data_IF_848660910098
#
_entry.id   IF_848660910098
#
_cell.length_a   1.000
_cell.length_b   1.000
_cell.length_c   1.000
_cell.angle_alpha   90.00
_cell.angle_beta   90.00
_cell.angle_gamma   90.00
#
_symmetry.space_group_name_H-M   'P 1'
#
loop_
_entity.id
_entity.type
_entity.pdbx_description
1 polymer ?
#
# COMPACT_ATOMS: atom_id res chain seq x y z
N UNK A 1 7.96 0.44 8.18
CA UNK A 1 6.72 0.19 7.39
C UNK A 1 6.56 -0.56 6.10
N UNK A 2 7.52 0.01 5.15
CA UNK A 2 8.08 -0.52 4.08
C UNK A 2 8.50 -2.44 3.55
N UNK A 3 9.26 -2.21 4.14
CA UNK A 3 10.01 -4.04 4.53
C UNK A 3 8.44 -4.79 4.88
N UNK A 4 7.50 -4.42 6.22
CA UNK A 4 6.23 -5.22 6.15
C UNK A 4 5.00 -5.00 4.86
N UNK A 5 5.16 -4.19 4.68
CA UNK A 5 4.35 -4.05 3.14
C UNK A 5 4.37 -5.28 2.44
N UNK A 6 5.92 -4.64 2.03
CA UNK A 6 6.54 -6.14 0.91
C UNK A 6 6.21 -7.29 1.37
N UNK A 7 6.36 -8.06 2.60
CA UNK A 7 6.69 -8.93 3.26
C UNK A 7 4.77 -9.24 2.99
N UNK A 8 3.97 -8.42 3.49
CA UNK A 8 2.84 -8.97 3.80
C UNK A 8 2.32 -9.16 2.13
N UNK A 9 2.68 -8.08 1.00
CA UNK A 9 2.79 -8.92 0.16
C UNK A 9 2.51 -10.07 -0.46
N UNK A 10 4.61 -10.49 -0.32
CA UNK A 10 5.01 -11.71 -0.30
C UNK A 10 4.20 -12.74 0.31
N UNK A 11 3.65 -12.86 1.25
CA UNK A 11 2.83 -13.60 2.03
C UNK A 11 1.31 -14.22 1.61
N UNK A 12 1.03 -13.10 0.25
CA UNK A 12 -0.02 -13.63 -0.77
C UNK A 12 0.44 -13.91 -1.87
N UNK A 13 1.60 -13.92 -2.09
CA UNK A 13 2.20 -14.17 -3.69
C UNK A 13 2.27 -13.55 -4.30
N UNK A 14 2.47 -12.03 -3.88
CA UNK A 14 2.67 -11.43 -4.67
C UNK A 14 4.30 -10.20 -4.00
N UNK A 15 4.89 -10.73 -5.69
CA UNK A 15 6.48 -9.71 -5.75
C UNK A 15 5.98 -7.96 -6.72
N UNK A 16 6.61 -7.34 -5.46
CA UNK A 16 7.11 -6.25 -6.08
C UNK A 16 7.89 -5.83 -7.65
N UNK A 17 8.78 -6.83 -7.72
CA UNK A 17 9.55 -6.84 -8.70
C UNK A 17 8.99 -6.46 -10.48
N UNK A 18 9.61 -5.53 -10.63
CA UNK A 18 8.82 -5.49 -12.79
C UNK A 18 7.10 -5.39 -12.27
N UNK A 19 6.84 -4.73 -11.16
CA UNK A 19 5.41 -3.88 -11.05
C UNK A 19 4.85 -2.50 -11.01
N UNK A 20 4.05 -2.25 -11.80
CA UNK A 20 3.14 -0.74 -11.78
C UNK A 20 2.56 -0.58 -10.59
N UNK A 21 3.22 0.51 -10.16
CA UNK A 21 2.10 0.72 -8.87
C UNK A 21 1.34 1.62 -8.92
N UNK A 22 0.28 2.11 -8.14
CA UNK A 22 -0.32 3.02 -7.90
C UNK A 22 -0.16 3.37 -6.20
N UNK A 23 0.14 4.51 -6.03
CA UNK A 23 0.15 4.87 -4.57
C UNK A 23 -0.32 6.33 -4.26
N UNK A 24 -1.62 5.80 -2.88
CA UNK A 24 -2.42 7.06 -3.15
C UNK A 24 -2.10 7.49 -1.52
N UNK A 25 -1.17 8.59 -1.91
CA UNK A 25 -0.78 9.66 -0.63
C UNK A 25 0.99 10.00 0.09
N UNK A 26 1.34 10.29 0.52
CA UNK A 26 3.05 10.60 0.60
C UNK A 26 3.26 11.04 1.76
N UNK A 27 2.43 10.74 2.86
CA UNK A 27 2.67 10.95 4.35
C UNK A 27 3.92 9.58 4.73
N UNK A 28 4.59 9.22 6.08
CA UNK A 28 5.50 8.55 6.40
C UNK A 28 5.47 7.05 5.48
N UNK A 29 4.36 6.85 6.30
CA UNK A 29 4.10 5.17 5.56
C UNK A 29 3.84 5.00 4.21
N UNK A 30 3.30 6.00 3.71
CA UNK A 30 3.58 6.27 2.00
C UNK A 30 4.91 6.11 1.41
N UNK A 31 5.45 6.83 2.10
CA UNK A 31 7.09 7.07 1.50
C UNK A 31 8.03 6.13 1.71
N UNK A 32 8.02 5.51 3.18
CA UNK A 32 8.37 4.07 3.27
C UNK A 32 7.94 3.34 2.12
N UNK A 33 6.67 2.74 1.91
CA UNK A 33 6.48 1.88 0.55
C UNK A 33 7.13 2.14 -0.35
N UNK A 34 6.98 3.64 -0.98
CA UNK A 34 6.98 3.59 -2.16
C UNK A 34 8.58 4.13 -2.19
N UNK A 35 9.45 3.54 -1.36
CA UNK A 35 11.34 3.61 -1.20
C UNK A 35 11.24 2.25 -1.23
N UNK A 36 10.86 1.46 -0.78
CA UNK A 36 11.15 -0.01 -0.53
C UNK A 36 10.47 -1.27 -1.82
N UNK A 37 9.52 -0.24 -2.30
CA UNK A 37 9.16 -0.94 -3.63
C UNK A 37 9.99 -0.33 -4.88
N UNK A 38 11.06 0.85 -5.04
CA UNK A 38 11.76 0.75 -5.87
C UNK A 38 12.83 0.19 -5.58
N UNK A 39 13.90 0.26 -4.29
CA UNK A 39 14.85 -0.78 -4.13
C UNK A 39 14.53 -2.43 -4.38
N UNK A 40 13.32 -2.62 -4.37
CA UNK A 40 13.00 -4.34 -4.37
C UNK A 40 12.72 -4.12 -5.80
N UNK A 41 12.78 -3.29 -6.94
CA UNK A 41 12.50 -3.61 -7.78
C UNK A 41 11.11 -3.03 -8.89
N UNK A 42 10.59 -2.24 -8.12
CA UNK A 42 9.18 -1.90 -8.75
C UNK A 42 9.69 -1.52 -10.83
N UNK A 43 8.40 -1.97 -11.05
CA UNK A 43 8.61 -0.75 -12.48
C UNK A 43 8.47 0.37 -12.69
N UNK A 44 7.43 1.02 -11.74
CA UNK A 44 7.16 2.16 -11.81
C UNK A 44 6.21 2.50 -10.90
N UNK A 45 6.27 3.99 -9.98
CA UNK A 45 5.94 4.36 -9.05
C UNK A 45 4.61 5.44 -9.37
N UNK A 46 3.41 5.57 -9.54
CA UNK A 46 2.30 6.37 -9.74
C UNK A 46 2.27 7.21 -8.64
N UNK A 47 2.59 8.27 -7.88
CA UNK A 47 1.97 8.98 -6.79
C UNK A 47 0.97 9.58 -6.91
N UNK A 48 0.18 9.53 -5.89
CA UNK A 48 -0.98 10.57 -5.99
C UNK A 48 -1.39 11.21 -4.91
N UNK A 49 -1.13 12.38 -4.39
CA UNK A 49 -1.45 13.36 -3.38
C UNK A 49 -2.16 14.71 -3.63
N UNK A 50 -2.96 15.16 -2.52
CA UNK A 50 -3.84 16.11 -3.30
C UNK A 50 -2.82 17.67 -2.94
N UNK A 51 -2.90 18.63 -3.16
CA UNK A 51 -1.70 19.91 -3.38
C UNK A 51 -1.85 20.10 -2.40
N UNK A 52 -1.25 19.77 -1.44
CA UNK A 52 -1.16 19.97 0.40
C UNK A 52 0.12 19.94 0.72
N UNK A 53 0.92 20.28 1.57
CA UNK A 53 2.17 20.45 1.95
C UNK A 53 2.51 19.14 1.99
N UNK A 54 2.01 17.84 1.64
CA UNK A 54 2.66 16.42 1.47
C UNK A 54 3.26 16.01 0.07
N UNK A 55 2.95 16.99 -0.37
CA UNK A 55 2.71 17.13 -2.02
C UNK A 55 4.54 17.46 -2.49
N UNK A 56 4.85 18.24 -1.92
CA UNK A 56 6.06 18.47 -2.19
C UNK A 56 6.90 17.50 -1.73
N UNK A 57 6.38 16.87 -0.53
CA UNK A 57 7.36 15.89 -0.01
C UNK A 57 7.62 14.24 -0.98
N UNK A 58 6.37 14.45 -1.91
CA UNK A 58 6.17 13.35 -3.13
C UNK A 58 7.06 13.26 -4.03
N UNK A 59 7.19 14.79 -4.19
CA UNK A 59 8.34 15.44 -5.55
C UNK A 59 9.29 15.05 -5.11
N UNK A 60 9.88 15.24 -4.08
CA UNK A 60 10.96 15.45 -3.48
C UNK A 60 11.40 13.81 -2.96
N UNK A 61 10.76 12.81 -2.90
CA UNK A 61 10.52 11.42 -2.72
C UNK A 61 11.11 11.09 -4.44
N UNK A 62 10.37 11.25 -5.10
CA UNK A 62 10.31 10.73 -6.70
C UNK A 62 11.86 11.54 -7.27
N UNK A 63 12.30 12.47 -7.10
CA UNK A 63 13.56 13.33 -7.40
C UNK A 63 14.53 12.05 -6.90
N UNK A 64 14.20 11.83 -5.62
CA UNK A 64 15.72 11.22 -4.94
C UNK A 64 15.29 9.60 -5.48
N UNK A 65 14.48 8.92 -5.64
CA UNK A 65 14.45 7.43 -5.91
C UNK A 65 14.74 7.58 -7.77
N UNK A 66 14.15 8.72 -8.36
CA UNK A 66 14.88 8.61 -10.45
C UNK A 66 16.67 8.62 -9.93
N UNK A 67 16.76 9.05 -8.82
CA UNK A 67 18.47 8.79 -8.87
C UNK A 67 18.80 7.72 -8.52
N UNK A 68 18.53 7.44 -7.16
CA UNK A 68 19.00 6.18 -6.48
C UNK A 68 18.72 4.64 -6.96
N UNK A 69 17.29 4.82 -7.44
CA UNK A 69 16.80 3.66 -8.29
C UNK A 69 16.51 3.95 -9.71
N UNK A 70 17.12 4.19 -10.92
CA UNK A 70 17.13 4.62 -12.30
C UNK A 70 16.06 3.97 -12.59
N UNK A 71 16.47 2.52 -12.60
CA UNK A 71 15.40 1.36 -13.28
C UNK A 71 13.73 2.03 -12.80
N UNK A 72 13.46 2.13 -11.86
CA UNK A 72 11.62 2.88 -11.50
C UNK A 72 11.92 3.93 -11.93
N UNK A 73 10.85 3.89 -12.89
CA UNK A 73 10.08 5.10 -13.00
C UNK A 73 9.25 5.46 -12.01
N UNK A 74 9.33 7.09 -11.30
CA UNK A 74 8.42 7.39 -10.37
C UNK A 74 7.88 8.92 -10.79
N UNK A 75 6.76 8.81 -10.49
CA UNK A 75 6.18 9.75 -11.03
C UNK A 75 5.06 10.52 -10.24
N UNK A 76 4.84 11.92 -9.92
CA UNK A 76 3.43 12.46 -9.25
C UNK A 76 2.62 13.01 -9.71
N UNK A 77 1.33 12.84 -9.54
CA UNK A 77 0.11 13.34 -9.76
C UNK A 77 -0.69 14.26 -9.17
N UNK A 78 -1.49 15.30 -9.19
CA UNK A 78 -2.70 16.09 -8.39
C UNK A 78 -3.67 14.45 -8.28
N UNK A 79 -4.06 14.52 -7.07
CA UNK A 79 -5.14 12.99 -6.68
C UNK A 79 -6.81 14.14 -7.00
N UNK A 80 -6.56 15.18 -7.42
CA UNK A 80 -7.76 15.69 -7.90
C UNK A 80 -8.14 15.52 -9.37
N UNK A 81 -7.27 15.05 -9.82
CA UNK A 81 -7.11 14.79 -11.95
C UNK A 81 -7.24 13.33 -11.59
N UNK A 82 -8.94 12.95 -11.40
CA UNK A 82 -9.59 12.03 -11.66
C UNK A 82 -9.71 10.93 -12.13
N UNK A 83 -9.08 12.07 -14.45
CA UNK A 83 -9.00 11.30 -15.28
C UNK A 83 -7.87 10.43 -15.13
N UNK A 84 -6.61 11.60 -14.79
CA UNK A 84 -5.08 10.61 -14.74
C UNK A 84 -5.14 9.34 -13.68
N UNK A 85 -5.90 9.55 -12.37
CA UNK A 85 -6.12 8.42 -11.87
C UNK A 85 -6.51 6.75 -12.04
N UNK A 86 -7.54 7.43 -12.85
CA UNK A 86 -8.15 6.44 -13.81
C UNK A 86 -7.25 5.51 -14.66
N UNK A 87 -6.43 6.76 -15.66
CA UNK A 87 -5.13 6.03 -16.58
C UNK A 87 -4.24 5.32 -15.60
N UNK A 88 -3.78 5.85 -14.44
CA UNK A 88 -2.90 4.82 -14.21
C UNK A 88 -3.07 3.76 -13.66
N UNK A 89 -4.33 3.83 -12.75
CA UNK A 89 -5.04 2.54 -12.44
C UNK A 89 -5.27 1.46 -13.32
N UNK A 90 -5.70 1.89 -14.40
CA UNK A 90 -6.07 1.09 -16.04
C UNK A 90 -4.39 -0.24 -16.10
N UNK A 91 -3.58 1.08 -15.79
CA UNK A 91 -2.57 0.27 -16.41
C UNK A 91 -1.78 -0.21 -15.35
N UNK A 92 -1.64 -0.15 -13.61
CA UNK A 92 -0.95 -0.91 -12.49
C UNK A 92 -1.26 -2.35 -12.58
N UNK A 93 -0.27 -2.74 -11.78
CA UNK A 93 -0.71 -4.45 -11.02
C UNK A 93 -0.95 -4.15 -10.00
N UNK A 94 -0.70 -3.15 -9.29
CA UNK A 94 -0.81 -2.67 -7.59
C UNK A 94 -1.21 -1.57 -7.50
N UNK A 95 -2.38 -1.31 -6.69
CA UNK A 95 -3.42 -0.02 -6.30
C UNK A 95 -2.71 -0.04 -4.54
N UNK A 96 -2.15 0.71 -3.97
CA UNK A 96 -2.29 0.92 -2.56
C UNK A 96 -2.74 2.29 -2.10
N UNK A 97 -3.62 1.94 -0.84
CA UNK A 97 -3.88 3.03 -0.28
C UNK A 97 -3.26 2.87 0.80
N UNK A 98 -2.03 4.28 1.04
CA UNK A 98 -1.34 4.70 2.28
C UNK A 98 -1.75 5.99 2.59
N UNK A 99 -2.90 6.11 2.78
CA UNK A 99 -3.56 7.52 3.64
C UNK A 99 -4.33 6.80 4.59
N UNK A 100 -5.06 7.84 5.47
CA UNK A 100 -5.91 7.27 6.59
C UNK A 100 -7.30 7.35 6.16
N UNK A 101 -7.56 7.42 4.72
CA UNK A 101 -8.91 7.05 3.88
C UNK A 101 -9.75 5.83 4.21
N UNK A 102 -10.94 5.68 5.05
CA UNK A 102 -11.71 4.67 5.85
C UNK A 102 -11.31 3.92 6.79
N UNK A 103 -10.08 5.03 7.71
CA UNK A 103 -10.01 4.50 8.77
C UNK A 103 -10.75 5.48 10.00
N UNK A 104 -11.33 4.24 11.06
CA UNK A 104 -12.22 5.35 12.12
C UNK A 104 -11.57 6.61 12.61
N UNK A 105 -12.68 7.19 12.87
CA UNK A 105 -13.85 7.48 12.47
C UNK A 105 -14.39 7.17 11.06
N UNK A 106 -13.79 7.58 10.32
CA UNK A 106 -14.35 7.85 9.06
C UNK A 106 -14.42 6.35 7.88
N UNK A 107 -14.82 5.68 8.34
CA UNK A 107 -14.48 4.15 7.51
C UNK A 107 -15.47 4.44 5.82
N UNK A 108 -16.37 5.06 5.88
CA UNK A 108 -17.10 5.85 4.80
C UNK A 108 -16.33 6.06 3.75
N UNK A 109 -14.99 6.82 3.89
CA UNK A 109 -14.37 7.26 3.43
C UNK A 109 -13.77 6.95 2.20
N UNK A 110 -13.32 6.86 1.12
CA UNK A 110 -12.62 6.10 -0.20
C UNK A 110 -11.83 6.92 -1.32
N UNK A 111 -11.18 6.87 -1.52
CA UNK A 111 -9.94 7.44 -2.54
C UNK A 111 -10.89 7.30 -4.03
N UNK A 112 -11.11 5.79 -3.87
CA UNK A 112 -11.52 5.62 -5.70
C UNK A 112 -12.91 5.30 -5.30
N UNK A 113 -13.48 6.52 -6.24
CA UNK A 113 -15.01 6.78 -6.81
C UNK A 113 -15.52 5.52 -7.36
N UNK A 114 -14.68 5.64 -8.58
CA UNK A 114 -15.69 4.75 -9.21
C UNK A 114 -15.00 3.58 -9.43
N UNK A 115 -15.41 3.09 -9.17
CA UNK A 115 -16.02 1.26 -8.77
C UNK A 115 -15.38 0.59 -9.77
N UNK A 116 -15.50 0.90 -11.12
CA UNK A 116 -15.18 0.66 -12.35
C UNK A 116 -13.40 0.52 -12.17
N UNK A 117 -12.69 1.31 -11.76
CA UNK A 117 -10.97 0.91 -11.53
C UNK A 117 -10.79 -0.39 -10.99
N UNK A 118 -11.47 -0.89 -9.97
CA UNK A 118 -11.18 -2.32 -9.89
C UNK A 118 -11.60 -3.24 -11.32
N UNK A 119 -10.65 -4.10 -10.97
CA UNK A 119 -10.59 -5.45 -12.12
C UNK A 119 -9.80 -6.53 -11.47
N UNK A 120 -10.25 -7.66 -12.41
CA UNK A 120 -9.93 -8.96 -11.85
C UNK A 120 -8.37 -9.42 -11.54
N UNK A 121 -7.31 -8.68 -12.50
CA UNK A 121 -6.14 -8.81 -12.38
C UNK A 121 -5.77 -7.92 -11.27
N UNK A 122 -6.38 -6.74 -11.34
CA UNK A 122 -5.18 -5.86 -9.83
C UNK A 122 -5.43 -6.57 -8.40
N UNK A 123 -4.61 -5.90 -7.90
CA UNK A 123 -3.97 -6.20 -6.53
C UNK A 123 -4.18 -5.31 -5.95
N UNK A 124 -5.13 -5.23 -4.71
CA UNK A 124 -5.78 -4.05 -4.14
C UNK A 124 -4.82 -4.09 -2.46
N UNK A 125 -3.98 -3.17 -1.66
CA UNK A 125 -3.48 -3.05 -0.83
C UNK A 125 -4.02 -1.62 -0.25
N UNK A 126 -4.31 -1.80 1.52
CA UNK A 126 -4.90 -0.99 2.19
C UNK A 126 -3.82 -0.79 3.28
N UNK A 127 -3.25 -0.19 3.74
CA UNK A 127 -2.21 0.07 5.22
C UNK A 127 -3.02 0.60 6.19
N UNK A 128 -4.84 0.71 6.24
CA UNK A 128 -5.35 0.94 7.46
C UNK A 128 -5.65 -0.02 8.07
N UNK A 129 -5.00 -0.67 9.35
CA UNK A 129 -5.58 -1.96 9.80
C UNK A 129 -6.91 -1.83 10.50
N UNK A 130 -7.32 -0.85 10.78
CA UNK A 130 -8.16 -0.48 11.88
C UNK A 130 -9.48 0.36 10.89
N UNK A 131 -10.76 0.29 10.55
CA UNK A 131 -11.00 -1.69 10.49
C UNK A 131 -10.16 -2.21 9.75
N UNK A 132 -10.41 -3.76 9.75
CA UNK A 132 -9.35 -4.57 9.42
C UNK A 132 -10.24 -4.47 7.78
N UNK A 133 -11.16 -4.26 7.52
CA UNK A 133 -11.77 -4.10 5.97
C UNK A 133 -12.42 -2.73 5.45
N UNK A 134 -11.58 -1.79 5.21
CA UNK A 134 -12.09 -0.28 4.72
C UNK A 134 -13.23 -0.58 3.70
N UNK A 135 -13.43 0.69 3.50
CA UNK A 135 -14.70 0.66 2.17
C UNK A 135 -13.76 0.48 0.88
N UNK A 136 -12.48 0.57 0.70
CA UNK A 136 -11.83 0.06 -0.80
C UNK A 136 -11.67 -1.10 -0.75
N UNK A 137 -10.78 -1.64 0.37
CA UNK A 137 -10.86 -3.40 0.21
C UNK A 137 -12.12 -4.02 0.00
N UNK A 138 -13.31 -3.65 0.82
CA UNK A 138 -14.47 -4.39 0.20
C UNK A 138 -14.79 -4.10 -0.68
N UNK A 139 -15.08 -3.47 -1.60
CA UNK A 139 -15.27 -2.65 -2.85
C UNK A 139 -14.62 -3.70 -3.24
N UNK A 140 -13.29 -3.68 -3.55
CA UNK A 140 -11.93 -4.37 -4.54
C UNK A 140 -12.51 -6.01 -4.54
N UNK A 141 -12.79 -6.53 -3.11
CA UNK A 141 -13.20 -7.71 -2.99
C UNK A 141 -14.57 -8.09 -3.85
N UNK A 142 -15.95 -7.49 -3.84
CA UNK A 142 -16.95 -7.38 -4.74
C UNK A 142 -16.82 -7.52 -6.17
N UNK A 143 -15.75 -6.56 -6.67
CA UNK A 143 -15.16 -6.27 -7.87
C UNK A 143 -14.47 -7.74 -8.50
N UNK A 144 -13.83 -8.48 -7.42
CA UNK A 144 -13.23 -10.40 -7.77
C UNK A 144 -11.98 -9.43 -7.76
N UNK A 145 -11.08 -8.53 -7.60
CA UNK A 145 -9.98 -8.23 -7.55
C UNK A 145 -8.69 -9.67 -7.29
N UNK A 146 -7.94 -9.54 -7.64
CA UNK A 146 -6.89 -10.61 -7.61
C UNK A 146 -6.44 -10.90 -6.39
N UNK A 147 -6.41 -9.73 -5.53
CA UNK A 147 -6.11 -9.56 -4.42
C UNK A 147 -7.07 -8.14 -3.92
N UNK A 148 -7.27 -8.36 -2.64
CA UNK A 148 -7.65 -7.31 -1.64
C UNK A 148 -7.27 -7.13 0.08
N UNK A 149 -6.53 -6.70 0.21
CA UNK A 149 -5.87 -6.85 2.01
C UNK A 149 -5.99 -5.75 2.77
N UNK A 150 -5.90 -5.53 3.64
CA UNK A 150 -5.94 -4.64 4.93
C UNK A 150 -4.91 -4.35 5.63
N UNK A 151 -4.86 -3.37 6.21
CA UNK A 151 -3.03 -2.89 6.97
C UNK A 151 -2.49 -4.30 8.13
N UNK A 152 -3.76 -5.20 8.31
CA UNK A 152 -2.90 -5.99 9.84
C UNK A 152 -2.16 -6.88 9.64
N UNK A 153 -1.33 -7.13 8.01
CA UNK A 153 -0.45 -7.74 7.68
C UNK A 153 0.87 -7.07 8.03
N UNK A 154 0.68 -5.83 7.23
CA UNK A 154 1.68 -4.85 6.86
C UNK A 154 2.38 -4.44 8.76
N UNK A 155 1.09 -4.36 9.57
CA UNK A 155 1.68 -4.17 10.74
C UNK A 155 2.23 -5.68 11.73
N UNK A 156 1.71 -6.30 11.72
CA UNK A 156 2.29 -7.75 11.91
C UNK A 156 4.03 -8.00 10.95
N UNK A 157 3.87 -7.42 10.14
CA UNK A 157 5.24 -7.68 9.22
C UNK A 157 6.47 -6.49 9.60
N UNK A 158 6.29 -5.40 9.77
CA UNK A 158 6.92 -4.43 10.44
C UNK A 158 7.30 -4.97 11.87
N UNK A 159 6.45 -4.82 12.50
CA UNK A 159 6.60 -5.79 13.73
C UNK A 159 7.74 -6.81 13.97
N UNK A 160 7.42 -7.61 13.41
CA UNK A 160 8.58 -8.67 13.14
C UNK A 160 9.77 -8.17 12.93
N UNK A 161 10.08 -7.53 12.23
CA UNK A 161 11.25 -6.74 11.29
C UNK A 161 11.76 -6.19 12.58
N UNK A 162 11.07 -5.08 13.12
CA UNK A 162 11.31 -4.63 14.51
C UNK A 162 12.20 -5.28 15.40
N UNK A 163 11.47 -6.35 16.16
CA UNK A 163 11.69 -7.49 16.63
C UNK A 163 12.93 -7.90 16.46
N UNK A 164 13.09 -8.61 15.59
CA UNK A 164 14.25 -8.91 15.07
C UNK A 164 15.60 -7.97 15.39
N UNK A 165 15.56 -6.73 14.37
CA UNK A 165 16.56 -5.67 14.87
C UNK A 165 16.84 -5.16 16.32
N UNK A 166 15.62 -5.34 17.03
CA UNK A 166 16.28 -5.42 18.54
C UNK A 166 16.99 -6.33 19.34
N UNK A 167 16.30 -7.63 18.93
CA UNK A 167 16.57 -9.04 19.60
C UNK A 167 17.74 -9.72 19.20
N UNK A 168 17.73 -9.82 17.37
CA UNK A 168 18.50 -10.67 17.15
C UNK A 168 17.77 -12.05 16.50
N UNK A 169 16.42 -11.87 17.07
CA UNK A 169 15.48 -13.13 16.79
C UNK A 169 14.60 -13.25 15.80
N UNK A 170 14.09 -14.22 15.39
CA UNK A 170 12.48 -14.17 14.75
C UNK A 170 11.80 -14.01 15.85
N UNK A 171 10.16 -13.17 15.26
CA UNK A 171 9.52 -12.97 16.24
C UNK A 171 8.36 -14.71 15.70
N UNK A 172 7.87 -14.79 16.88
CA UNK A 172 7.10 -16.04 16.16
C UNK A 172 5.90 -15.65 15.83
N UNK A 173 5.56 -15.71 14.35
CA UNK A 173 4.78 -14.41 13.61
C UNK A 173 3.38 -15.54 13.42
N UNK A 174 3.50 -16.77 13.41
CA UNK A 174 2.63 -17.76 13.55
C UNK A 174 1.45 -18.13 14.93
N UNK A 175 1.99 -18.24 15.62
CA UNK A 175 1.92 -18.15 17.39
C UNK A 175 0.93 -16.64 17.44
N UNK A 176 1.80 -15.41 16.85
CA UNK A 176 1.16 -14.56 17.31
C UNK A 176 -0.55 -14.43 16.74
N UNK A 177 -0.23 -14.56 15.52
CA UNK A 177 -1.68 -14.65 14.26
C UNK A 177 -2.41 -15.47 15.06
N UNK A 178 -2.47 -16.88 15.47
CA UNK A 178 -2.96 -17.60 16.35
C UNK A 178 -3.82 -17.15 17.76
N UNK A 179 -3.01 -16.28 18.26
CA UNK A 179 -3.41 -15.35 19.65
C UNK A 179 -4.12 -14.67 19.13
N UNK A 180 -4.09 -13.21 18.06
CA UNK A 180 -4.97 -12.65 17.62
C UNK A 180 -6.28 -13.47 16.92
N UNK A 181 -6.46 -14.24 16.39
CA UNK A 181 -7.55 -15.07 15.78
C UNK A 181 -8.23 -15.23 16.99
N UNK A 182 -7.81 -15.65 17.95
CA UNK A 182 -8.55 -16.29 18.94
C UNK A 182 -9.47 -15.56 20.45
N UNK A 183 -8.28 -14.02 20.02
CA UNK A 183 -8.67 -12.79 21.15
C UNK A 183 -9.72 -12.10 19.73
N UNK A 184 -9.90 -12.00 18.85
CA UNK A 184 -10.82 -10.86 17.78
C UNK A 184 -12.32 -11.60 17.89
N UNK A 185 -12.57 -12.68 18.55
CA UNK A 185 -13.85 -13.60 18.68
C UNK A 185 -14.60 -13.06 20.03
N UNK A 186 -13.87 -12.07 20.69
CA UNK A 186 -14.50 -12.39 22.24
C UNK A 186 -14.64 -10.89 22.78
#
# INVERSE_FOLDING_TARGET
>A
DGIGFVRNLKEHGVDVKGKKMVVLGAGGAATAIQVQCALDGAESISIFNPKDPFFARAESTAEKLSKETPDCKVSVFDLADEAKLKEEVANADILVNATLAGMKPHEELTLIKDKSMFRPDLVVADVVYNPAQTRMVKEAKEAGCKLAIGGKGMLLWQGAAAYKLYTGLEMPTAEYQKFQEENENK
#
